data_IF_400157594671
#
_entry.id   IF_400157594671
#
_cell.length_a   1.000
_cell.length_b   1.000
_cell.length_c   1.000
_cell.angle_alpha   90.00
_cell.angle_beta   90.00
_cell.angle_gamma   90.00
#
_symmetry.space_group_name_H-M   'P 1'
#
loop_
_entity.id
_entity.type
_entity.pdbx_description
1 polymer ?
#
# COMPACT_ATOMS: atom_id res chain seq x y z
N UNK A 1 9.25 -19.19 2.45
CA UNK A 1 9.27 -18.29 1.58
C UNK A 1 7.88 -17.32 2.36
N UNK A 2 8.81 -16.18 2.21
CA UNK A 2 8.44 -14.68 3.37
C UNK A 2 8.01 -13.82 1.98
N UNK A 3 6.64 -13.64 2.38
CA UNK A 3 6.07 -12.09 1.75
C UNK A 3 5.41 -10.84 2.47
N UNK A 4 6.02 -9.53 2.23
CA UNK A 4 5.59 -8.87 3.00
C UNK A 4 4.86 -7.40 1.88
N UNK A 5 3.89 -6.79 2.35
CA UNK A 5 3.83 -5.78 2.05
C UNK A 5 4.04 -3.93 2.51
N UNK A 6 4.24 -3.42 2.23
CA UNK A 6 4.89 -1.74 2.94
C UNK A 6 4.12 -0.26 2.06
N UNK A 7 3.68 0.07 2.98
CA UNK A 7 2.82 1.57 2.32
C UNK A 7 4.49 2.85 2.14
N UNK A 8 4.86 3.37 1.94
CA UNK A 8 5.97 4.44 2.01
C UNK A 8 5.35 6.10 0.70
N UNK A 9 6.06 6.56 1.92
CA UNK A 9 6.38 7.63 0.82
C UNK A 9 7.32 7.81 -0.54
N UNK A 10 6.67 8.71 -1.61
CA UNK A 10 7.24 8.71 -2.80
C UNK A 10 9.08 8.61 -2.41
N UNK A 11 9.33 9.46 -1.24
CA UNK A 11 10.67 9.52 -0.79
C UNK A 11 11.68 8.78 -0.44
N UNK A 12 10.65 7.99 -0.02
CA UNK A 12 10.99 6.72 1.24
C UNK A 12 11.14 5.49 0.10
N UNK A 13 10.79 5.31 -1.06
CA UNK A 13 10.62 4.43 -1.81
C UNK A 13 12.47 3.69 -2.48
N UNK A 14 13.09 4.80 -2.63
CA UNK A 14 14.59 4.33 -2.95
C UNK A 14 14.85 3.73 -1.86
N UNK A 15 15.30 4.80 -0.76
CA UNK A 15 16.36 3.96 0.38
C UNK A 15 15.77 2.98 1.28
N UNK A 16 14.38 2.57 0.93
CA UNK A 16 14.12 1.68 1.62
C UNK A 16 14.07 0.08 1.07
N UNK A 17 14.10 0.48 -0.62
CA UNK A 17 14.32 -0.43 -1.88
C UNK A 17 15.81 -1.21 -1.73
N UNK A 18 16.96 -0.18 -1.90
CA UNK A 18 18.22 -0.33 -1.61
C UNK A 18 18.22 -1.04 -0.56
N UNK A 19 17.72 -0.77 0.61
CA UNK A 19 18.33 -1.64 1.71
C UNK A 19 17.56 -3.09 2.14
N UNK A 20 16.54 -3.15 1.26
CA UNK A 20 15.41 -4.29 1.21
C UNK A 20 16.50 -5.62 0.31
N UNK A 21 17.19 -5.11 -0.83
CA UNK A 21 17.57 -5.48 -1.66
C UNK A 21 19.27 -5.76 -1.42
N UNK A 22 19.64 -5.07 -0.76
CA UNK A 22 21.47 -4.98 0.06
C UNK A 22 21.06 -6.37 1.15
N UNK A 23 20.20 -6.59 1.75
CA UNK A 23 19.63 -7.60 2.57
C UNK A 23 19.34 -8.51 2.06
N UNK A 24 19.23 -9.02 0.74
CA UNK A 24 19.20 -10.37 0.56
C UNK A 24 17.13 -10.55 -0.19
N UNK A 25 16.60 -9.45 0.17
CA UNK A 25 14.98 -9.47 0.04
C UNK A 25 14.99 -9.09 -1.77
N UNK A 26 14.06 -9.96 -2.10
CA UNK A 26 13.63 -9.41 -3.58
C UNK A 26 11.95 -8.42 -3.34
N UNK A 27 12.47 -7.26 -4.40
CA UNK A 27 11.34 -6.15 -4.68
C UNK A 27 10.76 -6.74 -5.25
N UNK A 28 9.46 -7.28 -5.41
CA UNK A 28 8.51 -8.40 -6.01
C UNK A 28 7.49 -7.03 -6.89
N UNK A 29 7.07 -6.06 -6.41
CA UNK A 29 6.32 -4.78 -6.80
C UNK A 29 6.83 -3.44 -6.39
N UNK A 30 6.43 -2.51 -7.15
CA UNK A 30 6.50 -1.43 -6.39
C UNK A 30 5.10 -0.28 -7.57
N UNK A 31 4.73 0.28 -6.86
CA UNK A 31 2.96 1.06 -7.10
C UNK A 31 2.94 1.89 -6.88
N UNK A 32 2.35 2.86 -7.17
CA UNK A 32 0.68 3.82 -6.39
C UNK A 32 -0.69 3.14 -6.91
N UNK A 33 -1.73 3.23 -6.38
CA UNK A 33 -2.90 3.39 -6.46
C UNK A 33 -3.56 4.30 -7.36
N UNK A 34 -3.17 5.64 -6.87
CA UNK A 34 -3.44 6.91 -7.68
C UNK A 34 -2.71 7.90 -8.44
N UNK A 35 -3.29 8.08 -9.36
CA UNK A 35 -2.81 8.86 -10.34
C UNK A 35 -2.46 10.53 -9.53
N UNK A 36 -2.98 10.85 -9.07
CA UNK A 36 -3.08 12.27 -7.94
C UNK A 36 -3.75 12.10 -6.85
N UNK A 37 -2.55 11.78 -5.96
CA UNK A 37 -2.73 11.76 -4.74
C UNK A 37 -1.55 12.47 -3.60
N UNK A 38 -1.85 13.35 -2.66
CA UNK A 38 -1.09 14.18 -1.52
C UNK A 38 -0.78 13.89 -0.66
N UNK A 39 -0.15 13.25 0.18
CA UNK A 39 1.39 13.15 -0.29
C UNK A 39 0.72 11.94 -1.02
N UNK A 40 2.25 11.86 -2.04
CA UNK A 40 2.25 10.55 -3.38
C UNK A 40 2.75 9.28 -2.06
N UNK A 41 1.67 8.52 -2.02
CA UNK A 41 1.90 6.95 -1.34
C UNK A 41 2.03 6.10 -2.69
N UNK A 42 3.32 5.31 -1.97
CA UNK A 42 3.88 4.16 -2.83
C UNK A 42 3.55 2.69 -1.90
N UNK A 43 3.20 1.85 -2.56
CA UNK A 43 3.26 0.19 -2.21
C UNK A 43 4.31 -0.41 -2.72
N UNK A 44 5.21 -1.10 -1.69
CA UNK A 44 6.16 -1.81 -2.00
C UNK A 44 5.98 -2.98 -1.92
N UNK A 45 6.37 -4.36 -2.60
CA UNK A 45 5.85 -5.57 -1.77
C UNK A 45 7.17 -6.05 -2.09
N UNK A 46 7.78 -6.83 -0.80
CA UNK A 46 8.91 -7.68 -0.71
C UNK A 46 8.58 -9.15 -0.57
N UNK A 47 9.73 -10.20 -0.96
CA UNK A 47 9.63 -11.64 -0.80
C UNK A 47 10.83 -12.05 -0.17
N UNK A 48 10.98 -13.08 0.55
CA UNK A 48 11.90 -13.66 0.05
C UNK A 48 12.11 -15.20 0.43
N UNK A 49 13.35 -16.04 0.13
CA UNK A 49 13.31 -17.17 0.99
C UNK A 49 14.51 -17.51 1.40
N UNK A 50 15.00 -18.36 2.31
CA UNK A 50 15.37 -18.98 3.21
C UNK A 50 15.63 -18.98 4.87
N UNK A 51 16.59 -18.81 5.66
CA UNK A 51 16.39 -19.17 7.35
C UNK A 51 15.29 -18.16 7.27
N UNK A 52 14.21 -18.73 8.05
CA UNK A 52 13.84 -17.22 9.07
C UNK A 52 14.11 -16.45 10.02
N UNK A 53 15.40 -16.45 10.68
CA UNK A 53 15.85 -15.48 11.63
C UNK A 53 16.59 -14.35 10.64
N UNK A 54 17.33 -14.90 9.84
CA UNK A 54 18.15 -14.52 8.36
C UNK A 54 16.64 -13.26 7.74
N UNK A 55 15.58 -13.96 7.14
CA UNK A 55 14.79 -13.03 6.64
C UNK A 55 14.10 -11.79 7.64
N UNK A 56 13.68 -12.39 9.03
CA UNK A 56 13.28 -11.49 10.05
C UNK A 56 14.62 -10.42 10.34
N UNK A 57 15.65 -10.43 10.45
CA UNK A 57 17.26 -9.68 10.54
C UNK A 57 16.53 -8.64 9.31
N UNK A 58 16.74 -8.99 7.91
CA UNK A 58 16.61 -8.38 7.25
C UNK A 58 15.58 -7.14 6.86
N UNK A 59 14.15 -7.78 7.23
CA UNK A 59 12.93 -7.14 7.59
C UNK A 59 13.16 -6.17 8.35
N UNK A 60 13.92 -6.78 9.64
CA UNK A 60 14.07 -5.33 10.78
C UNK A 60 14.59 -4.73 10.36
N UNK A 61 15.97 -4.57 9.42
CA UNK A 61 16.30 -3.43 8.59
C UNK A 61 16.09 -2.50 7.69
N UNK A 62 14.75 -3.03 7.55
CA UNK A 62 13.63 -2.28 6.32
C UNK A 62 13.14 -1.59 7.24
N UNK A 63 12.31 -2.21 8.46
CA UNK A 63 11.96 -1.49 9.28
C UNK A 63 12.31 -0.18 10.05
N UNK A 64 13.35 -0.18 10.33
CA UNK A 64 14.07 0.72 10.86
C UNK A 64 14.64 1.68 9.63
N UNK A 65 15.26 1.82 8.49
CA UNK A 65 15.21 2.34 7.10
C UNK A 65 14.16 3.08 7.07
N UNK A 66 12.61 2.63 7.65
CA UNK A 66 11.23 3.07 7.04
C UNK A 66 11.18 4.17 8.34
N UNK A 67 11.57 3.45 9.66
CA UNK A 67 11.49 4.81 10.87
C UNK A 67 12.34 6.25 10.60
N UNK A 68 13.60 5.60 10.16
CA UNK A 68 14.72 6.98 10.26
C UNK A 68 14.05 7.72 8.93
N UNK A 69 13.79 7.12 8.07
CA UNK A 69 12.95 8.08 6.73
C UNK A 69 11.97 8.79 6.77
N UNK A 70 11.18 8.23 8.14
CA UNK A 70 9.94 9.49 8.21
C UNK A 70 10.19 9.92 9.19
N UNK A 71 10.80 10.36 9.68
CA UNK A 71 11.61 11.48 10.72
C UNK A 71 11.52 12.55 10.57
N UNK A 72 10.46 13.58 11.36
CA UNK A 72 10.32 14.55 10.43
C UNK A 72 9.19 14.63 9.58
N UNK A 73 8.52 13.57 9.17
CA UNK A 73 7.36 13.82 7.90
C UNK A 73 6.49 13.34 8.08
N UNK A 74 5.95 12.64 9.39
CA UNK A 74 5.29 12.55 10.53
C UNK A 74 3.52 12.92 10.23
N UNK A 75 3.63 14.37 9.83
CA UNK A 75 2.59 14.95 9.53
C UNK A 75 1.63 14.23 8.80
N UNK A 76 0.18 14.22 9.43
CA UNK A 76 -0.90 13.76 8.66
C UNK A 76 -1.31 14.53 7.44
N UNK A 77 -1.73 13.40 6.40
CA UNK A 77 -2.01 14.24 5.47
C UNK A 77 -3.30 14.87 5.57
N UNK A 78 -3.19 15.72 4.69
CA UNK A 78 -3.72 17.79 4.99
C UNK A 78 -5.16 17.25 4.55
N UNK A 79 -6.09 16.24 4.25
CA UNK A 79 -7.30 15.73 4.42
C UNK A 79 -7.76 15.06 5.07
N UNK A 80 -8.43 15.12 6.24
CA UNK A 80 -9.36 14.29 7.09
C UNK A 80 -10.54 14.18 6.06
N UNK A 81 -10.69 13.22 5.35
CA UNK A 81 -11.92 13.05 5.01
C UNK A 81 -12.57 11.80 5.44
N UNK A 82 -14.17 12.77 6.21
CA UNK A 82 -14.89 12.07 7.01
C UNK A 82 -15.79 11.29 6.06
N UNK A 83 -15.13 9.74 6.20
CA UNK A 83 -16.25 9.10 5.70
C UNK A 83 -17.62 9.05 5.77
N UNK A 84 -17.93 9.28 6.92
CA UNK A 84 -19.21 9.64 6.80
C UNK A 84 -20.55 10.66 5.84
N UNK A 85 -19.04 11.34 5.57
CA UNK A 85 -19.42 12.82 4.54
C UNK A 85 -19.85 12.23 3.19
N UNK A 86 -19.82 11.29 2.73
CA UNK A 86 -19.96 10.28 1.51
C UNK A 86 -21.11 10.84 0.70
N UNK A 87 -20.84 11.67 -0.19
CA UNK A 87 -21.96 12.03 -1.78
C UNK A 87 -22.23 10.99 -1.98
N UNK A 88 -21.63 9.26 -2.22
CA UNK A 88 -21.72 8.37 -2.76
C UNK A 88 -22.83 7.79 -2.86
N UNK A 89 -23.85 7.55 -3.81
CA UNK A 89 -24.90 6.08 -3.46
C UNK A 89 -24.41 5.29 -3.69
N UNK A 90 -23.96 4.05 -2.99
CA UNK A 90 -24.02 2.65 -3.47
C UNK A 90 -25.00 1.83 -3.96
N UNK A 91 -26.65 2.48 -4.09
CA UNK A 91 -27.37 1.64 -4.87
C UNK A 91 -27.55 2.20 -6.40
N UNK A 92 -27.33 3.32 -6.42
CA UNK A 92 -27.36 4.39 -7.90
C UNK A 92 -25.87 3.65 -8.73
N UNK A 93 -25.06 3.61 -7.61
CA UNK A 93 -24.25 2.99 -8.80
C UNK A 93 -24.25 1.36 -9.28
N UNK A 94 -24.48 0.69 -8.17
CA UNK A 94 -25.11 -0.78 -8.31
C UNK A 94 -26.18 -1.14 -9.68
N UNK A 95 -27.02 0.13 -9.63
CA UNK A 95 -27.85 0.26 -10.75
C UNK A 95 -27.22 0.55 -12.06
N UNK A 96 -26.31 1.38 -12.41
CA UNK A 96 -25.79 1.77 -13.57
C UNK A 96 -25.03 0.92 -13.33
N UNK A 97 -24.16 -0.23 -13.15
CA UNK A 97 -23.12 -1.01 -13.49
C UNK A 97 -23.70 -2.52 -13.34
N UNK A 98 -24.84 -2.79 -12.69
CA UNK A 98 -25.53 -3.90 -12.66
C UNK A 98 -24.71 -4.87 -11.67
N UNK A 99 -24.28 -4.54 -10.96
CA UNK A 99 -23.08 -5.02 -9.61
C UNK A 99 -22.92 -4.50 -8.84
N UNK A 100 -23.00 -6.03 -7.80
CA UNK A 100 -22.99 -5.24 -6.49
C UNK A 100 -21.56 -5.00 -6.28
N UNK A 101 -21.40 -4.10 -5.15
CA UNK A 101 -20.12 -3.70 -4.84
C UNK A 101 -19.81 -3.40 -3.35
N UNK A 102 -18.65 -2.89 -3.25
CA UNK A 102 -18.53 -2.57 -1.30
C UNK A 102 -18.08 -1.05 -1.15
N UNK A 103 -18.88 -0.57 -0.24
CA UNK A 103 -18.57 0.93 0.37
C UNK A 103 -17.43 0.09 1.45
N UNK A 104 -16.08 0.90 1.85
CA UNK A 104 -15.99 0.83 2.59
C UNK A 104 -15.21 2.13 3.11
N UNK A 105 -15.19 3.01 4.33
CA UNK A 105 -14.73 3.99 4.55
C UNK A 105 -14.45 5.56 3.08
N UNK A 106 -15.82 5.23 3.12
CA UNK A 106 -16.17 6.89 1.84
C UNK A 106 -15.29 6.11 0.07
N UNK A 107 -15.17 4.79 0.46
CA UNK A 107 -14.77 4.41 -1.22
C UNK A 107 -15.29 3.10 -1.59
N UNK A 108 -15.64 2.98 -2.81
CA UNK A 108 -16.62 2.34 -3.44
C UNK A 108 -15.73 1.59 -4.56
N UNK A 109 -15.94 0.28 -3.46
CA UNK A 109 -15.23 -1.09 -4.74
C UNK A 109 -16.30 -2.13 -5.37
N UNK A 110 -16.05 -2.28 -6.64
CA UNK A 110 -16.94 -3.04 -6.82
C UNK A 110 -15.51 -4.27 -8.31
N UNK A 111 -16.15 -5.60 -8.18
CA UNK A 111 -14.97 -6.84 -9.25
C UNK A 111 -15.99 -6.66 -10.15
N UNK A 112 -14.66 -5.90 -11.73
CA UNK A 112 -14.95 -5.87 -12.88
C UNK A 112 -15.44 -7.64 -13.21
N UNK A 113 -15.17 -8.57 -12.79
CA UNK A 113 -15.59 -10.20 -13.20
C UNK A 113 -15.17 -10.85 -11.81
N UNK A 114 -15.70 -12.28 -11.65
CA UNK A 114 -14.48 -12.99 -10.15
C UNK A 114 -13.84 -13.50 -10.27
N UNK A 115 -13.39 -13.70 -11.83
CA UNK A 115 -11.98 -14.40 -11.77
C UNK A 115 -10.80 -12.70 -11.88
N UNK A 116 -10.90 -11.95 -12.14
CA UNK A 116 -10.32 -10.87 -11.94
C UNK A 116 -9.28 -10.53 -11.00
N UNK A 117 -10.07 -10.90 -9.76
CA UNK A 117 -9.45 -10.85 -8.23
C UNK A 117 -9.01 -11.97 -7.73
N UNK A 118 -8.16 -13.22 -8.71
CA UNK A 118 -7.43 -13.81 -8.20
C UNK A 118 -5.96 -13.42 -8.10
#
# INVERSE_FOLDING_TARGET
>A
MMMGDMVLLEDQANPVMSVALENGLEVTALHNHFFWDSPKVMFMHIGGTGNPEALATAVGKVFSTIKETSNGKGEKPFFETDPSKTTLDPKKIEDILGKKGELNKGVYLWPLDNDEWS
#
